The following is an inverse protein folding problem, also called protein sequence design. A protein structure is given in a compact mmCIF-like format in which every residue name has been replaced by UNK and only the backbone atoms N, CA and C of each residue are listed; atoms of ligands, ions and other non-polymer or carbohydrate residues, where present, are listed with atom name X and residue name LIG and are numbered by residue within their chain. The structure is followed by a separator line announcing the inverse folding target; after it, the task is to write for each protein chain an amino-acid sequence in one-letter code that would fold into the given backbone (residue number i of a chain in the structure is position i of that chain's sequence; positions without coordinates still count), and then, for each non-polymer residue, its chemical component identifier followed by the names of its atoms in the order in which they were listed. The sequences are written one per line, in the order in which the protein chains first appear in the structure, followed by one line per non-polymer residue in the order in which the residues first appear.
data_IF_505781829735
#
_entry.id   IF_505781829735
#
_cell.length_a   1.000
_cell.length_b   1.000
_cell.length_c   1.000
_cell.angle_alpha   90.00
_cell.angle_beta   90.00
_cell.angle_gamma   90.00
#
_symmetry.space_group_name_H-M   'P 1'
#
loop_
_entity.id
_entity.type
_entity.pdbx_description
1 polymer ?
#
# COMPACT_ATOMS: atom_id res chain seq x y z
N UNK A 1 -19.43 -22.69 -27.26
CA UNK A 1 -18.15 -21.90 -27.70
C UNK A 1 -18.64 -22.30 -29.10
N UNK A 2 -19.19 -21.15 -29.64
CA UNK A 2 -18.58 -20.67 -31.02
C UNK A 2 -17.59 -20.49 -31.98
N UNK A 3 -17.29 -21.38 -32.85
CA UNK A 3 -16.45 -20.22 -33.46
C UNK A 3 -16.26 -18.36 -33.55
N UNK A 4 -14.99 -17.96 -33.41
CA UNK A 4 -15.22 -16.93 -33.89
C UNK A 4 -16.05 -16.30 -35.06
N UNK A 5 -16.48 -17.15 -35.91
CA UNK A 5 -17.04 -16.95 -37.44
C UNK A 5 -18.73 -17.11 -36.92
N UNK A 6 -18.79 -17.76 -35.91
CA UNK A 6 -20.57 -18.10 -35.92
C UNK A 6 -21.39 -17.25 -35.40
N UNK A 7 -22.63 -17.87 -35.64
CA UNK A 7 -23.83 -16.42 -35.18
C UNK A 7 -23.90 -16.43 -33.16
N UNK A 8 -23.95 -15.81 -32.66
CA UNK A 8 -24.19 -16.20 -31.32
C UNK A 8 -25.13 -16.49 -31.73
N UNK A 9 -25.50 -17.87 -30.20
CA UNK A 9 -27.10 -18.23 -30.57
C UNK A 9 -27.60 -17.47 -28.95
N UNK A 10 -28.21 -17.46 -29.51
CA UNK A 10 -29.37 -16.34 -28.05
C UNK A 10 -29.48 -16.50 -26.97
N UNK A 11 -28.97 -16.15 -25.42
CA UNK A 11 -29.07 -16.63 -24.38
C UNK A 11 -28.06 -17.96 -23.69
N UNK A 12 -27.08 -18.13 -25.20
CA UNK A 12 -25.95 -18.87 -24.82
C UNK A 12 -24.54 -17.79 -24.33
N UNK A 13 -23.82 -18.38 -23.13
CA UNK A 13 -22.63 -17.55 -22.92
C UNK A 13 -22.31 -18.41 -22.30
N UNK A 14 -21.01 -17.81 -21.56
CA UNK A 14 -19.68 -18.61 -20.71
C UNK A 14 -19.81 -18.82 -19.40
N UNK A 15 -21.18 -18.21 -19.17
CA UNK A 15 -21.65 -18.44 -17.66
C UNK A 15 -22.44 -19.90 -17.61
N UNK A 16 -23.63 -19.73 -18.83
CA UNK A 16 -24.13 -21.10 -19.02
C UNK A 16 -23.32 -22.15 -19.19
N UNK A 17 -22.46 -22.37 -19.71
CA UNK A 17 -21.69 -23.15 -19.96
C UNK A 17 -21.02 -23.68 -19.14
N UNK A 18 -20.33 -22.80 -17.98
CA UNK A 18 -20.43 -23.45 -16.63
C UNK A 18 -20.69 -23.93 -16.25
N UNK A 19 -22.28 -23.96 -16.20
CA UNK A 19 -23.05 -24.42 -15.16
C UNK A 19 -23.61 -25.29 -15.32
N UNK A 20 -23.74 -25.25 -17.01
CA UNK A 20 -24.08 -26.83 -17.77
C UNK A 20 -22.38 -27.95 -17.44
N UNK A 21 -21.58 -27.47 -17.43
CA UNK A 21 -20.59 -28.74 -16.78
C UNK A 21 -20.27 -28.69 -15.68
N UNK A 22 -20.77 -27.57 -14.73
CA UNK A 22 -20.89 -28.13 -13.22
C UNK A 22 -22.27 -28.81 -13.10
N UNK A 23 -23.29 -28.73 -13.93
CA UNK A 23 -24.16 -30.04 -13.23
C UNK A 23 -24.14 -31.35 -13.95
N UNK A 24 -23.05 -31.36 -15.15
CA UNK A 24 -22.98 -32.55 -15.93
C UNK A 24 -21.72 -33.71 -15.21
N UNK A 25 -20.48 -32.79 -14.39
CA UNK A 25 -19.66 -33.62 -13.77
C UNK A 25 -19.51 -33.27 -12.47
N UNK A 26 -18.72 -33.78 -12.30
CA UNK A 26 -18.11 -33.90 -10.77
C UNK A 26 -17.08 -32.50 -10.94
N UNK A 27 -16.62 -32.23 -11.69
CA UNK A 27 -15.50 -30.95 -11.67
C UNK A 27 -15.94 -29.76 -10.67
N UNK A 28 -14.78 -28.99 -10.11
CA UNK A 28 -15.06 -27.88 -9.70
C UNK A 28 -14.69 -26.91 -10.75
N UNK A 29 -15.53 -26.38 -11.46
CA UNK A 29 -15.95 -24.90 -12.03
C UNK A 29 -16.53 -23.92 -11.94
N UNK A 30 -15.30 -22.76 -12.23
CA UNK A 30 -15.19 -21.22 -12.05
C UNK A 30 -15.67 -20.73 -13.26
N UNK A 31 -16.28 -20.01 -13.34
CA UNK A 31 -16.89 -18.67 -14.59
C UNK A 31 -16.20 -17.42 -14.30
N UNK A 32 -15.10 -16.87 -15.01
CA UNK A 32 -14.54 -15.79 -14.67
C UNK A 32 -14.80 -14.94 -16.42
N UNK A 33 -15.65 -13.80 -16.11
CA UNK A 33 -15.38 -12.94 -17.83
C UNK A 33 -14.30 -11.99 -18.19
N UNK A 34 -13.42 -11.82 -16.62
CA UNK A 34 -12.33 -11.39 -17.08
C UNK A 34 -11.13 -11.93 -17.37
N UNK A 35 -10.12 -11.54 -18.20
CA UNK A 35 -8.97 -12.94 -17.95
C UNK A 35 -8.06 -12.57 -17.08
N UNK A 36 -8.14 -11.37 -16.28
CA UNK A 36 -7.27 -11.18 -15.18
C UNK A 36 -7.70 -11.93 -14.04
N UNK A 37 -9.15 -12.02 -13.22
CA UNK A 37 -9.89 -12.71 -12.48
C UNK A 37 -9.33 -14.17 -12.72
N UNK A 38 -9.75 -14.53 -13.96
CA UNK A 38 -9.38 -15.89 -14.48
C UNK A 38 -7.74 -16.33 -14.11
N UNK A 39 -6.79 -15.09 -14.33
CA UNK A 39 -5.30 -15.63 -14.29
C UNK A 39 -5.13 -15.77 -12.43
N UNK A 40 -6.02 -14.75 -11.85
CA UNK A 40 -5.50 -14.52 -10.16
C UNK A 40 -6.45 -15.87 -9.50
N UNK A 41 -7.62 -16.25 -10.25
CA UNK A 41 -8.26 -17.44 -9.79
C UNK A 41 -7.02 -18.75 -9.78
N UNK A 42 -6.95 -18.90 -10.84
CA UNK A 42 -6.19 -20.27 -11.01
C UNK A 42 -4.73 -19.89 -10.49
N UNK A 43 -4.34 -19.07 -10.52
CA UNK A 43 -3.00 -18.07 -9.94
C UNK A 43 -2.81 -18.76 -8.38
N UNK A 44 -4.24 -18.41 -7.68
CA UNK A 44 -4.02 -18.48 -6.33
C UNK A 44 -4.23 -20.17 -5.81
N UNK A 45 -4.40 -21.04 -6.79
CA UNK A 45 -4.49 -22.13 -6.81
C UNK A 45 -3.61 -23.37 -6.94
N UNK A 46 -3.10 -23.07 -8.16
CA UNK A 46 -1.96 -23.47 -8.59
C UNK A 46 -0.65 -24.28 -7.35
N UNK A 47 -0.80 -25.50 -7.36
CA UNK A 47 0.46 -25.96 -6.41
C UNK A 47 1.61 -26.73 -7.19
N UNK A 48 3.11 -26.71 -6.50
CA UNK A 48 4.17 -27.20 -7.30
C UNK A 48 3.57 -28.61 -7.34
N UNK A 49 3.66 -28.86 -8.80
CA UNK A 49 3.14 -30.10 -9.58
C UNK A 49 2.51 -30.61 -10.13
N UNK A 50 1.17 -29.40 -10.34
CA UNK A 50 0.27 -29.22 -11.02
C UNK A 50 0.39 -28.46 -12.38
N UNK A 51 -0.20 -29.41 -12.82
CA UNK A 51 -0.11 -28.72 -14.50
C UNK A 51 -1.29 -27.90 -14.90
N UNK A 52 -1.03 -27.12 -15.95
CA UNK A 52 -1.82 -25.88 -15.88
C UNK A 52 -2.23 -26.01 -17.38
N UNK A 53 -3.47 -26.33 -18.17
CA UNK A 53 -3.64 -26.74 -19.70
C UNK A 53 -4.50 -25.40 -20.03
N UNK A 54 -4.26 -24.52 -20.60
CA UNK A 54 -5.26 -23.45 -21.42
C UNK A 54 -5.51 -23.66 -22.84
N UNK A 55 -6.76 -23.91 -22.87
CA UNK A 55 -7.19 -23.94 -24.14
C UNK A 55 -8.39 -23.24 -24.96
N UNK A 56 -8.16 -22.43 -25.99
CA UNK A 56 -9.51 -21.81 -26.32
C UNK A 56 -8.98 -20.91 -27.86
N UNK A 57 -9.55 -19.75 -27.83
CA UNK A 57 -9.34 -18.60 -29.10
C UNK A 57 -9.47 -17.79 -28.51
N UNK A 58 -8.50 -16.84 -29.21
CA UNK A 58 -8.54 -15.26 -28.81
C UNK A 58 -7.04 -15.22 -28.26
N UNK A 59 -7.06 -14.13 -26.43
CA UNK A 59 -6.30 -14.01 -25.97
C UNK A 59 -5.95 -14.87 -24.72
N UNK A 60 -6.82 -15.44 -25.04
CA UNK A 60 -6.62 -16.69 -23.35
C UNK A 60 -5.65 -17.02 -22.96
N UNK A 61 -4.52 -17.20 -24.25
CA UNK A 61 -3.08 -17.79 -24.00
C UNK A 61 -2.28 -16.61 -23.14
N UNK A 62 -2.76 -15.12 -22.94
CA UNK A 62 -2.03 -14.21 -21.83
C UNK A 62 -2.10 -14.52 -20.65
N UNK A 63 -3.17 -15.55 -19.83
CA UNK A 63 -3.13 -15.49 -18.97
C UNK A 63 -1.97 -17.08 -18.31
N UNK A 64 -1.95 -17.73 -18.77
CA UNK A 64 -0.88 -18.94 -19.08
C UNK A 64 0.64 -18.33 -19.31
N UNK A 65 1.24 -17.41 -20.14
CA UNK A 65 2.02 -16.69 -20.34
C UNK A 65 2.46 -15.19 -18.87
N UNK A 66 1.37 -14.83 -18.26
CA UNK A 66 1.48 -14.07 -17.02
C UNK A 66 2.02 -15.22 -16.13
N UNK A 67 1.36 -16.48 -15.57
CA UNK A 67 1.33 -16.92 -15.26
C UNK A 67 2.86 -17.31 -14.90
N UNK A 68 3.28 -18.70 -15.91
CA UNK A 68 4.75 -18.47 -16.20
C UNK A 68 6.06 -17.61 -15.88
N UNK A 69 5.49 -16.52 -16.16
CA UNK A 69 6.42 -15.16 -16.11
C UNK A 69 6.43 -14.72 -14.99
N UNK A 70 5.61 -14.85 -13.90
CA UNK A 70 5.34 -14.76 -12.70
C UNK A 70 6.08 -15.78 -11.11
N UNK A 71 5.52 -17.29 -12.58
CA UNK A 71 5.88 -18.30 -11.40
C UNK A 71 7.99 -18.84 -11.22
N UNK A 72 8.44 -18.03 -12.92
CA UNK A 72 9.94 -17.78 -13.01
C UNK A 72 10.41 -16.82 -12.33
N UNK A 73 10.13 -15.96 -12.04
CA UNK A 73 10.69 -15.20 -11.06
C UNK A 73 10.66 -15.29 -9.76
N UNK A 74 9.48 -16.19 -9.64
CA UNK A 74 9.32 -16.55 -7.63
C UNK A 74 10.48 -17.41 -7.81
N UNK A 75 10.58 -18.35 -7.97
CA UNK A 75 11.70 -19.73 -8.32
C UNK A 75 13.32 -18.76 -8.79
N UNK A 76 13.10 -17.81 -9.16
CA UNK A 76 14.64 -17.35 -9.76
C UNK A 76 15.03 -16.25 -8.31
N UNK A 77 14.20 -15.53 -7.75
CA UNK A 77 14.00 -14.52 -6.44
C UNK A 77 14.35 -16.08 -5.33
N UNK A 78 13.30 -17.08 -5.27
CA UNK A 78 13.98 -18.13 -4.28
C UNK A 78 15.36 -18.71 -4.19
N UNK A 79 15.53 -18.74 -5.31
CA UNK A 79 17.22 -19.05 -4.98
C UNK A 79 18.54 -18.25 -4.79
N UNK A 80 18.00 -16.63 -5.22
CA UNK A 80 19.06 -15.56 -4.94
C UNK A 80 18.74 -15.24 -3.21
N UNK A 81 17.72 -15.18 -2.19
CA UNK A 81 17.37 -14.43 -1.09
C UNK A 81 17.68 -15.73 -0.38
N UNK A 82 18.18 -15.45 1.16
CA UNK A 82 18.46 -16.16 2.02
C UNK A 82 16.80 -16.89 2.52
N UNK A 83 16.82 -18.09 3.29
CA UNK A 83 16.22 -18.86 3.99
C UNK A 83 15.04 -17.75 4.93
N UNK A 84 15.44 -16.98 5.19
CA UNK A 84 14.23 -16.19 6.21
C UNK A 84 13.34 -15.23 5.46
N UNK A 85 14.04 -14.76 4.03
CA UNK A 85 12.95 -14.21 3.32
C UNK A 85 11.57 -14.61 3.01
N UNK A 86 10.36 -14.16 3.19
CA UNK A 86 9.42 -15.03 2.87
C UNK A 86 8.60 -14.47 1.49
N UNK A 87 8.12 -15.52 0.33
CA UNK A 87 7.95 -15.62 -0.69
C UNK A 87 6.59 -15.79 -0.59
N UNK A 88 5.45 -14.92 -1.34
CA UNK A 88 4.38 -15.21 -1.36
C UNK A 88 3.75 -14.98 -2.85
N UNK A 89 2.71 -15.63 -3.36
CA UNK A 89 1.98 -16.06 -4.38
C UNK A 89 1.20 -15.14 -4.58
N UNK A 90 0.59 -13.97 -5.49
CA UNK A 90 -1.29 -13.67 -5.02
C UNK A 90 -1.42 -12.91 -3.44
N UNK A 91 -0.50 -12.35 -3.34
CA UNK A 91 -0.88 -11.38 -1.49
C UNK A 91 -2.14 -10.57 -2.13
N UNK A 92 -3.35 -10.51 -1.19
CA UNK A 92 -4.48 -9.78 -1.51
C UNK A 92 -4.27 -8.16 -0.85
N UNK A 93 -3.85 -7.28 -1.35
CA UNK A 93 -3.58 -5.95 -1.22
C UNK A 93 -4.42 -5.48 -0.10
N UNK A 94 -6.07 -5.76 -0.40
CA UNK A 94 -6.91 -5.19 0.56
C UNK A 94 -6.98 -5.70 2.07
N UNK A 95 -5.48 -6.79 2.32
CA UNK A 95 -5.29 -7.00 3.71
C UNK A 95 -4.19 -6.58 3.86
N UNK A 96 -3.67 -5.69 3.33
CA UNK A 96 -2.10 -5.34 3.38
C UNK A 96 -2.87 -3.60 3.63
N UNK A 97 -3.47 -3.14 3.05
CA UNK A 97 -3.73 -1.67 3.07
C UNK A 97 -4.78 -1.36 4.57
N UNK A 98 -4.99 0.19 4.82
CA UNK A 98 -5.91 0.28 5.92
C UNK A 98 -7.15 0.39 5.40
N UNK A 99 -7.31 0.98 4.07
CA UNK A 99 -8.64 1.22 3.37
C UNK A 99 -9.15 -0.15 3.50
N UNK A 100 -8.41 -0.94 3.57
CA UNK A 100 -8.93 -2.48 2.88
C UNK A 100 -9.42 -2.67 1.80
N UNK A 101 -9.18 -1.88 0.72
CA UNK A 101 -9.30 -2.67 -0.77
C UNK A 101 -7.86 -3.00 -1.63
N UNK A 102 -8.02 -3.00 -2.84
CA UNK A 102 -7.01 -3.58 -3.70
C UNK A 102 -6.85 -5.10 -4.06
N UNK A 103 -6.05 -5.52 -5.61
CA UNK A 103 -6.01 -6.42 -5.93
C UNK A 103 -4.79 -7.48 -5.61
N UNK A 104 -4.72 -8.62 -6.12
CA UNK A 104 -3.07 -9.15 -5.79
C UNK A 104 -1.81 -8.40 -5.87
N UNK A 105 -1.24 -8.23 -5.28
CA UNK A 105 0.21 -8.53 -5.54
C UNK A 105 1.03 -10.01 -6.12
N UNK A 106 1.08 -10.08 -7.15
CA UNK A 106 1.36 -10.51 -7.77
C UNK A 106 2.95 -11.85 -7.06
N UNK A 107 4.09 -11.08 -6.91
CA UNK A 107 4.62 -11.51 -6.02
C UNK A 107 5.38 -10.54 -4.66
N UNK A 108 4.54 -11.13 -3.53
CA UNK A 108 5.02 -10.86 -2.19
C UNK A 108 6.27 -11.29 -1.80
N UNK A 109 7.18 -10.08 -1.22
CA UNK A 109 8.22 -10.18 -0.56
C UNK A 109 8.51 -9.79 1.03
N UNK A 110 8.46 -10.45 2.24
CA UNK A 110 9.62 -9.67 3.11
C UNK A 110 11.05 -10.57 3.12
N UNK A 111 11.82 -9.72 3.12
CA UNK A 111 13.16 -9.81 2.67
C UNK A 111 13.92 -10.41 4.63
N UNK A 112 14.93 -11.39 4.49
CA UNK A 112 15.45 -11.54 5.60
C UNK A 112 16.31 -10.60 6.48
N UNK A 113 17.11 -9.72 5.81
CA UNK A 113 18.35 -8.78 5.97
C UNK A 113 18.22 -7.91 4.91
N UNK A 114 19.26 -6.68 5.41
CA UNK A 114 19.51 -6.14 3.97
C UNK A 114 20.20 -6.40 2.99
N UNK A 115 20.45 -7.46 2.68
CA UNK A 115 21.67 -7.94 1.71
C UNK A 115 20.29 -8.55 0.47
N UNK A 116 19.41 -9.26 1.49
CA UNK A 116 18.27 -9.43 0.72
C UNK A 116 17.58 -8.11 -0.24
N UNK A 117 17.20 -7.75 0.59
CA UNK A 117 16.79 -6.17 -0.27
C UNK A 117 17.36 -5.63 -1.32
N UNK A 118 19.22 -5.52 -0.96
CA UNK A 118 19.99 -5.24 -2.34
C UNK A 118 19.87 -6.29 -3.75
N UNK A 119 19.97 -7.22 -3.13
CA UNK A 119 19.64 -8.42 -4.17
C UNK A 119 18.37 -8.08 -4.91
N UNK A 120 17.40 -8.53 -4.49
CA UNK A 120 16.10 -7.83 -4.97
C UNK A 120 16.39 -6.60 -5.63
N UNK A 121 16.50 -5.81 -5.22
CA UNK A 121 16.83 -4.19 -5.84
C UNK A 121 17.16 -4.32 -7.25
N UNK A 122 18.59 -5.47 -6.84
CA UNK A 122 19.59 -5.65 -8.36
C UNK A 122 18.88 -6.58 -9.44
N UNK A 123 18.29 -7.62 -8.67
CA UNK A 123 17.59 -8.46 -9.61
C UNK A 123 16.56 -7.95 -10.43
N UNK A 124 15.51 -6.92 -9.86
CA UNK A 124 14.66 -6.20 -10.37
C UNK A 124 15.03 -5.53 -11.44
N UNK A 125 15.95 -4.51 -10.91
CA UNK A 125 16.56 -3.78 -12.20
C UNK A 125 17.12 -4.53 -13.67
N UNK A 126 18.01 -5.61 -12.78
CA UNK A 126 18.55 -6.21 -13.71
C UNK A 126 17.52 -6.95 -15.24
N UNK A 127 16.25 -7.17 -14.36
CA UNK A 127 15.59 -8.39 -15.44
C UNK A 127 14.28 -7.57 -15.87
N UNK A 128 14.01 -5.82 -15.57
CA UNK A 128 13.34 -5.20 -15.97
C UNK A 128 12.02 -5.37 -15.23
N UNK A 129 11.95 -6.08 -14.04
CA UNK A 129 10.89 -6.47 -13.32
C UNK A 129 10.93 -5.33 -12.59
N UNK A 130 8.95 -4.73 -12.78
CA UNK A 130 8.91 -3.84 -11.31
C UNK A 130 8.95 -4.29 -10.17
N UNK A 131 9.36 -3.01 -8.87
CA UNK A 131 9.72 -3.34 -7.75
C UNK A 131 8.98 -2.05 -6.78
N UNK A 132 8.17 -2.77 -6.25
CA UNK A 132 6.55 -1.56 -5.48
C UNK A 132 7.07 -2.06 -4.17
N UNK A 133 7.46 -1.10 -2.99
CA UNK A 133 7.90 -0.97 -1.57
C UNK A 133 6.38 -0.32 -1.23
N UNK A 134 6.33 -1.74 -0.02
CA UNK A 134 4.62 -1.17 0.92
C UNK A 134 4.99 -1.50 2.40
N UNK A 135 4.51 -0.63 3.00
CA UNK A 135 4.80 -0.28 4.45
C UNK A 135 3.56 -0.31 4.83
N UNK A 136 2.74 -0.30 5.94
CA UNK A 136 1.73 -0.74 6.57
C UNK A 136 0.53 -0.71 5.57
N UNK A 137 0.36 0.13 4.26
CA UNK A 137 -0.51 0.34 3.09
C UNK A 137 -1.31 1.81 3.92
N UNK A 138 -0.82 2.62 4.91
CA UNK A 138 -1.93 3.27 5.32
C UNK A 138 -2.20 5.18 5.25
N UNK A 139 -1.45 5.17 3.68
CA UNK A 139 -1.37 5.81 2.80
C UNK A 139 -1.69 5.66 1.32
N UNK A 140 -1.81 3.88 0.60
CA UNK A 140 -2.09 3.45 -0.67
C UNK A 140 -3.29 3.65 -0.55
N UNK A 141 -4.18 3.62 -1.86
CA UNK A 141 -5.25 2.73 -2.76
C UNK A 141 -4.56 1.46 -3.63
N UNK A 142 -4.20 0.74 -3.67
CA UNK A 142 -3.81 -0.31 -5.01
C UNK A 142 -5.32 -0.49 -5.91
N UNK A 143 -5.47 -0.35 -6.80
CA UNK A 143 -6.36 -0.65 -7.88
C UNK A 143 -6.50 -2.30 -7.74
N UNK A 144 -7.94 -2.74 -8.00
CA UNK A 144 -8.21 -4.22 -8.19
C UNK A 144 -7.50 -5.12 -8.93
N UNK A 145 -7.14 -4.48 -9.86
CA UNK A 145 -5.78 -5.39 -10.96
C UNK A 145 -4.54 -5.72 -10.32
N UNK A 146 -4.54 -4.92 -8.72
CA UNK A 146 -3.36 -5.61 -8.31
C UNK A 146 -2.18 -4.94 -8.66
N UNK A 147 -1.27 -5.02 -8.43
CA UNK A 147 0.49 -5.15 -8.52
C UNK A 147 1.27 -5.99 -9.31
N UNK A 148 1.14 -5.66 -10.34
CA UNK A 148 2.59 -6.11 -11.46
C UNK A 148 3.75 -6.46 -10.54
N UNK A 149 4.29 -7.61 -10.81
CA UNK A 149 6.29 -7.69 -10.43
C UNK A 149 6.19 -8.17 -8.87
N UNK A 150 7.20 -7.05 -8.37
CA UNK A 150 7.88 -7.71 -6.98
C UNK A 150 7.28 -6.82 -5.96
N UNK A 151 6.62 -6.58 -4.99
CA UNK A 151 6.10 -5.82 -4.41
C UNK A 151 6.73 -6.17 -2.83
N UNK A 152 7.81 -5.42 -2.24
CA UNK A 152 8.92 -5.19 -1.15
C UNK A 152 8.10 -4.92 0.13
N UNK A 153 7.70 -5.72 1.37
CA UNK A 153 7.48 -5.55 2.60
C UNK A 153 8.30 -5.25 3.88
N UNK A 154 8.83 -4.36 3.96
CA UNK A 154 10.00 -4.40 5.36
C UNK A 154 9.32 -5.10 6.40
N UNK A 155 9.62 -6.27 7.00
CA UNK A 155 8.34 -7.03 7.94
C UNK A 155 9.38 -8.44 8.57
N UNK A 156 9.12 -8.81 9.27
CA UNK A 156 9.88 -9.54 10.37
C UNK A 156 11.17 -9.53 11.36
N UNK A 157 11.61 -10.32 11.72
CA UNK A 157 12.52 -9.85 12.76
C UNK A 157 13.52 -8.94 12.73
N UNK A 158 14.19 -8.59 11.63
CA UNK A 158 15.36 -7.86 11.30
C UNK A 158 14.40 -6.33 11.04
N UNK A 159 14.10 -6.57 9.94
CA UNK A 159 12.83 -4.86 9.98
C UNK A 159 11.88 -4.35 10.63
N UNK A 160 11.35 -5.15 11.95
CA UNK A 160 10.33 -5.03 13.27
C UNK A 160 11.62 -4.82 14.56
N UNK A 161 12.70 -4.91 14.37
CA UNK A 161 13.68 -4.65 15.14
C UNK A 161 13.80 -3.28 15.96
N UNK A 162 14.03 -3.31 17.08
CA UNK A 162 14.55 -1.87 17.81
C UNK A 162 15.68 -2.24 18.94
N UNK A 163 16.33 -0.55 18.64
CA UNK A 163 18.05 -1.35 19.58
C UNK A 163 17.94 0.57 20.32
N UNK A 164 18.22 0.20 21.85
CA UNK A 164 17.74 1.29 22.57
C UNK A 164 19.33 1.25 23.26
N UNK A 165 19.73 2.54 22.97
CA UNK A 165 21.27 3.10 23.09
C UNK A 165 21.48 4.44 23.23
N UNK A 166 22.34 4.99 24.40
CA UNK A 166 22.83 5.79 24.57
C UNK A 166 21.82 7.78 24.08
N UNK A 167 20.53 7.16 24.51
CA UNK A 167 19.21 7.93 24.45
C UNK A 167 18.80 8.70 22.86
N UNK A 168 19.05 7.20 22.19
CA UNK A 168 18.67 7.39 20.88
C UNK A 168 17.84 5.64 20.54
N UNK A 169 17.21 5.60 19.74
CA UNK A 169 16.43 4.41 18.98
C UNK A 169 16.69 3.96 17.76
N UNK A 170 17.48 3.20 17.59
CA UNK A 170 17.50 2.82 15.99
C UNK A 170 16.51 1.56 15.81
N UNK A 171 15.31 1.86 14.52
CA UNK A 171 13.94 1.41 14.61
C UNK A 171 14.71 0.89 13.13
N UNK A 172 14.23 -0.28 12.91
CA UNK A 172 13.97 -0.66 11.01
C UNK A 172 12.77 -0.57 11.21
N UNK A 173 12.72 -0.17 9.44
CA UNK A 173 11.32 0.15 8.49
C UNK A 173 10.07 -0.38 8.54
N UNK A 174 10.50 -1.77 9.30
CA UNK A 174 9.32 -2.47 9.37
C UNK A 174 8.15 -2.15 11.27
N UNK A 175 9.31 -1.52 11.37
CA UNK A 175 8.64 -1.15 12.92
C UNK A 175 7.43 -0.04 12.89
N UNK A 176 6.60 -0.42 13.65
CA UNK A 176 4.82 0.61 14.11
C UNK A 176 5.44 1.64 14.58
N UNK A 177 4.88 2.76 13.86
CA UNK A 177 5.35 4.26 15.34
C UNK A 177 5.19 4.06 15.91
N UNK A 178 3.64 3.69 15.99
CA UNK A 178 2.75 3.81 18.21
C UNK A 178 4.37 2.82 18.57
N UNK A 179 4.49 1.45 18.25
CA UNK A 179 5.40 0.66 18.66
C UNK A 179 6.81 1.27 19.46
N UNK A 180 7.15 1.92 18.39
CA UNK A 180 8.60 2.31 18.35
C UNK A 180 8.45 4.08 20.02
N UNK A 181 6.94 4.66 19.83
CA UNK A 181 6.75 6.18 21.03
C UNK A 181 6.46 5.82 22.38
N UNK A 182 5.38 4.07 22.36
CA UNK A 182 5.10 3.26 23.43
C UNK A 182 6.75 2.87 24.18
N UNK A 183 7.20 2.47 23.66
CA UNK A 183 8.78 1.91 23.89
C UNK A 183 9.87 2.63 24.47
N UNK A 184 9.61 4.38 23.67
CA UNK A 184 10.25 5.42 24.43
C UNK A 184 9.91 5.87 25.76
N UNK A 185 8.38 6.34 25.74
CA UNK A 185 7.89 6.34 26.89
C UNK A 185 7.87 5.70 28.04
N UNK A 186 8.43 3.99 27.92
CA UNK A 186 8.62 3.25 28.67
C UNK A 186 10.15 3.38 29.91
N UNK A 187 10.97 3.89 28.86
CA UNK A 187 12.06 4.68 29.17
C UNK A 187 12.50 5.77 29.93
N UNK A 188 10.82 6.49 29.69
CA UNK A 188 11.21 7.86 29.68
C UNK A 188 11.70 9.05 29.14
N UNK A 189 11.74 8.59 27.53
CA UNK A 189 12.30 8.85 26.36
C UNK A 189 11.11 10.22 25.71
N UNK A 190 11.34 11.46 25.95
CA UNK A 190 10.53 12.21 24.97
C UNK A 190 10.75 12.38 23.81
N UNK A 191 10.34 13.17 22.87
CA UNK A 191 10.86 13.99 21.47
C UNK A 191 10.27 12.99 20.42
N UNK A 192 9.40 12.26 20.73
CA UNK A 192 8.56 11.07 19.47
C UNK A 192 6.97 11.13 19.57
N UNK A 193 6.68 12.01 20.61
CA UNK A 193 5.19 12.07 21.18
C UNK A 193 4.43 12.35 19.45
N UNK A 194 4.91 12.73 18.63
CA UNK A 194 4.53 13.46 17.43
C UNK A 194 3.58 12.45 16.08
N UNK A 195 4.72 10.87 15.99
CA UNK A 195 4.67 9.71 15.63
C UNK A 195 3.73 9.28 16.00
N UNK A 196 2.94 9.48 17.52
CA UNK A 196 1.81 8.22 17.76
C UNK A 196 0.43 8.40 17.25
N UNK A 197 0.04 9.50 16.53
CA UNK A 197 -1.01 9.79 16.00
C UNK A 197 -1.12 9.45 14.26
N UNK A 198 0.39 9.08 13.84
CA UNK A 198 0.39 8.55 12.47
C UNK A 198 0.48 7.13 12.19
N UNK A 199 -0.91 6.73 11.63
CA UNK A 199 -0.78 5.46 11.12
C UNK A 199 0.27 5.09 10.39
N UNK A 200 1.09 4.26 10.40
CA UNK A 200 2.46 3.41 10.00
C UNK A 200 3.27 3.11 10.04
N UNK A 201 4.52 2.65 9.50
CA UNK A 201 5.96 2.32 9.98
C UNK A 201 6.90 3.36 9.70
N UNK A 202 7.93 2.98 10.34
CA UNK A 202 9.18 3.88 10.00
C UNK A 202 9.41 4.12 8.71
N UNK A 203 9.73 3.12 7.55
CA UNK A 203 10.23 3.23 6.18
C UNK A 203 9.17 4.08 5.57
N UNK A 204 7.41 3.73 6.04
CA UNK A 204 6.66 4.56 5.18
C UNK A 204 7.27 6.28 5.56
N UNK A 205 7.45 6.36 7.08
CA UNK A 205 7.50 7.70 7.54
C UNK A 205 8.76 8.53 6.98
N UNK A 206 9.63 7.63 6.68
CA UNK A 206 10.63 8.07 6.08
C UNK A 206 10.31 8.80 4.58
N UNK A 207 9.93 7.50 3.35
CA UNK A 207 9.45 7.74 2.43
C UNK A 207 8.68 9.16 2.46
N UNK A 208 7.37 9.65 3.55
CA UNK A 208 6.93 10.66 3.52
C UNK A 208 7.01 11.67 4.12
N UNK A 209 8.04 11.60 4.33
CA UNK A 209 8.46 12.59 5.58
C UNK A 209 7.63 13.10 6.90
N UNK A 210 6.43 11.60 7.35
CA UNK A 210 5.49 11.94 7.79
C UNK A 210 5.26 13.01 8.70
N UNK A 211 4.37 13.75 8.77
CA UNK A 211 3.84 14.94 9.75
C UNK A 211 2.76 15.16 10.40
N UNK A 212 2.70 15.65 11.37
CA UNK A 212 1.36 15.41 12.24
C UNK A 212 1.78 16.33 13.36
N UNK A 213 0.91 17.81 13.92
CA UNK A 213 1.08 18.77 14.40
C UNK A 213 2.41 19.87 14.36
N UNK A 214 2.05 19.67 13.68
CA UNK A 214 3.52 21.09 13.30
C UNK A 214 5.21 20.06 13.49
N UNK A 215 5.44 19.18 13.64
CA UNK A 215 6.61 18.05 13.73
C UNK A 215 6.46 17.02 12.56
N UNK A 216 7.77 16.71 12.06
CA UNK A 216 7.68 15.77 10.67
C UNK A 216 8.72 14.66 11.18
N UNK A 217 8.56 13.60 10.48
CA UNK A 217 9.51 12.49 10.86
C UNK A 217 10.92 12.72 11.33
N UNK A 218 11.57 13.59 9.92
CA UNK A 218 13.00 14.08 10.21
C UNK A 218 12.98 14.75 10.83
N UNK A 219 12.36 15.62 12.20
CA UNK A 219 12.68 16.57 13.35
C UNK A 219 13.32 15.54 14.00
N UNK A 220 13.24 14.34 14.59
CA UNK A 220 13.44 12.99 15.26
C UNK A 220 14.59 12.48 14.83
N UNK A 221 14.99 12.28 13.24
CA UNK A 221 15.79 11.35 12.41
C UNK A 221 17.22 11.78 12.50
N UNK A 222 18.06 11.17 13.21
CA UNK A 222 19.82 11.69 13.65
C UNK A 222 20.50 10.94 11.90
N UNK A 223 20.32 9.87 11.28
CA UNK A 223 20.83 8.85 10.55
C UNK A 223 19.64 7.62 9.96
N UNK A 224 20.08 7.65 8.31
CA UNK A 224 18.82 7.03 7.89
C UNK A 224 19.75 5.53 7.12
N UNK A 225 19.52 4.36 6.95
CA UNK A 225 20.32 3.37 6.01
C UNK A 225 19.33 3.07 5.43
N UNK A 226 19.24 2.88 3.76
CA UNK A 226 18.68 2.45 2.74
C UNK A 226 19.38 1.86 1.62
N UNK A 227 18.41 1.40 0.99
CA UNK A 227 19.63 1.03 -0.36
C UNK A 227 18.98 1.62 -1.64
N UNK A 228 19.59 2.41 -2.17
CA UNK A 228 19.52 3.48 -3.33
C UNK A 228 19.34 2.69 -4.69
N UNK A 229 18.78 3.54 -5.32
CA UNK A 229 18.27 3.09 -6.69
C UNK A 229 19.22 2.18 -7.54
N UNK A 230 20.67 2.07 -7.31
CA UNK A 230 21.97 1.30 -7.93
C UNK A 230 21.95 -0.05 -6.80
N UNK A 231 21.24 -0.12 -5.84
CA UNK A 231 21.16 -1.44 -5.43
C UNK A 231 22.38 -1.72 -4.06
N UNK A 232 22.90 -0.57 -3.79
CA UNK A 232 24.15 -0.06 -2.96
C UNK A 232 23.31 0.41 -1.52
N UNK A 233 23.93 -0.02 -0.32
CA UNK A 233 23.41 0.13 0.87
C UNK A 233 24.43 1.23 1.30
N UNK A 234 23.71 2.35 1.77
CA UNK A 234 23.74 3.76 1.78
C UNK A 234 23.45 4.41 3.73
N UNK A 235 24.12 5.06 4.13
CA UNK A 235 23.73 5.91 5.07
C UNK A 235 23.71 7.26 5.02
N UNK A 236 22.90 8.18 5.46
CA UNK A 236 22.72 9.29 5.27
C UNK A 236 21.99 10.37 6.43
N UNK A 237 22.53 11.43 6.61
CA UNK A 237 21.79 12.01 8.04
C UNK A 237 20.71 13.15 6.94
N UNK A 238 19.63 13.57 7.49
CA UNK A 238 18.54 14.25 7.25
C UNK A 238 19.31 15.39 6.40
N UNK A 239 20.52 16.38 6.67
CA UNK A 239 20.75 17.38 5.21
C UNK A 239 20.95 16.79 4.53
N UNK A 240 21.78 15.67 3.89
CA UNK A 240 22.24 14.56 2.71
C UNK A 240 21.11 14.45 1.96
N UNK A 241 19.68 14.16 2.52
CA UNK A 241 18.76 13.31 2.09
C UNK A 241 17.50 14.03 1.33
N UNK A 242 17.92 16.01 1.37
CA UNK A 242 16.76 16.49 0.58
C UNK A 242 15.74 16.26 0.71
N UNK A 243 15.53 16.39 2.33
CA UNK A 243 14.25 16.75 3.11
C UNK A 243 13.20 17.82 2.59
N UNK A 244 11.96 17.70 2.41
CA UNK A 244 11.15 18.69 2.27
C UNK A 244 9.31 18.18 3.46
N UNK A 245 8.63 19.14 3.05
CA UNK A 245 7.12 19.00 2.93
C UNK A 245 7.02 17.62 2.62
N UNK A 246 6.23 16.75 3.40
CA UNK A 246 5.85 15.97 2.75
C UNK A 246 6.51 14.53 1.67
N UNK A 247 7.64 15.11 1.85
CA UNK A 247 8.92 14.50 0.65
C UNK A 247 10.36 14.37 1.15
N UNK A 248 11.32 13.51 0.87
CA UNK A 248 12.23 13.06 1.27
C UNK A 248 12.86 12.31 -0.59
N UNK A 249 13.66 13.38 -0.95
CA UNK A 249 14.24 13.15 -2.67
C UNK A 249 15.21 11.91 -2.20
N UNK A 250 16.10 11.68 -1.39
CA UNK A 250 16.97 10.48 -1.16
C UNK A 250 16.21 9.28 -1.34
N UNK A 251 14.73 9.33 -0.73
CA UNK A 251 14.22 8.23 -0.92
C UNK A 251 13.10 7.91 -2.33
N UNK A 252 13.36 8.56 -3.38
CA UNK A 252 12.62 8.52 -4.38
C UNK A 252 13.53 7.30 -5.15
N UNK A 253 13.25 6.13 -5.58
CA UNK A 253 13.71 5.11 -5.89
C UNK A 253 14.57 4.41 -4.78
N UNK A 254 14.75 4.70 -3.77
CA UNK A 254 15.62 3.95 -2.85
C UNK A 254 14.37 3.30 -1.99
N UNK A 255 15.34 2.53 -1.09
CA UNK A 255 14.47 1.26 -0.64
C UNK A 255 14.90 1.53 1.38
N UNK A 256 14.16 1.86 2.36
CA UNK A 256 14.31 2.23 3.63
C UNK A 256 14.92 0.87 4.51
N UNK A 257 15.59 1.29 5.13
CA UNK A 257 15.98 -0.39 5.96
C UNK A 257 15.74 0.14 7.56
N UNK A 258 16.61 1.18 8.29
CA UNK A 258 16.36 1.35 9.45
C UNK A 258 16.47 2.78 9.79
N UNK A 259 16.21 3.64 10.67
CA UNK A 259 16.49 4.99 10.79
C UNK A 259 17.23 5.10 12.56
N UNK A 260 17.77 6.00 13.01
CA UNK A 260 18.51 6.39 14.34
C UNK A 260 17.39 7.38 14.88
N UNK A 261 16.69 7.75 15.30
CA UNK A 261 15.79 8.29 16.23
C UNK A 261 16.51 9.43 17.40
N UNK A 262 16.57 10.41 17.62
CA UNK A 262 16.70 11.24 18.92
C UNK A 262 16.03 11.20 19.65
N UNK A 263 16.42 10.76 21.23
CA UNK A 263 15.24 11.44 22.37
C UNK A 263 15.69 11.89 23.16
N UNK A 264 14.92 12.30 24.11
CA UNK A 264 16.10 13.08 25.23
C UNK A 264 15.15 12.33 26.38
N UNK A 265 15.75 12.64 27.59
CA UNK A 265 15.31 12.64 29.24
C UNK A 265 13.64 12.95 29.15
N UNK A 266 13.11 13.00 29.88
CA UNK A 266 11.58 13.40 30.11
C UNK A 266 10.48 12.74 30.78
N UNK A 267 9.89 13.24 31.75
CA UNK A 267 9.18 12.91 32.81
C UNK A 267 8.23 11.98 32.23
N UNK A 268 7.25 10.98 32.87
CA UNK A 268 6.98 10.14 32.54
C UNK A 268 5.54 11.25 32.40
N UNK A 269 5.20 12.01 33.42
CA UNK A 269 3.88 12.60 33.33
C UNK A 269 3.49 13.63 32.14
N UNK A 270 4.62 13.86 31.59
CA UNK A 270 4.56 15.21 30.64
C UNK A 270 4.81 14.30 28.77
N UNK A 271 5.48 13.16 28.92
CA UNK A 271 5.24 12.48 27.52
C UNK A 271 3.59 11.48 27.85
N UNK A 272 2.91 11.54 29.00
CA UNK A 272 1.80 10.97 28.92
C UNK A 272 0.23 12.66 28.74
N UNK A 273 0.53 13.69 29.21
CA UNK A 273 0.42 14.61 28.75
C UNK A 273 0.18 14.84 27.05
N UNK A 274 1.30 14.85 26.31
CA UNK A 274 1.44 14.95 25.07
C UNK A 274 0.85 13.87 23.94
N UNK A 275 0.69 12.63 24.50
CA UNK A 275 0.49 11.23 23.92
C UNK A 275 -1.49 11.72 24.19
N UNK A 276 -2.01 11.65 25.40
CA UNK A 276 -3.00 12.19 25.53
C UNK A 276 -3.68 13.28 24.81
N UNK A 277 -3.01 14.47 24.26
CA UNK A 277 -3.47 15.47 23.86
C UNK A 277 -3.18 14.94 22.36
N UNK A 278 -2.88 14.42 21.90
CA UNK A 278 -2.11 13.56 20.32
C UNK A 278 -3.53 12.69 19.88
N UNK A 279 -3.65 11.63 20.50
CA UNK A 279 -4.59 10.81 20.72
C UNK A 279 -6.53 11.42 21.07
N UNK A 280 -6.22 12.71 21.67
CA UNK A 280 -7.70 13.04 22.12
C UNK A 280 -7.48 13.90 20.05
N UNK A 281 -7.01 14.34 19.81
CA UNK A 281 -7.26 15.38 18.71
C UNK A 281 -7.52 14.41 17.57
N UNK A 282 -6.45 13.40 17.40
CA UNK A 282 -6.87 12.77 16.20
C UNK A 282 -8.22 11.49 16.46
N UNK A 283 -8.61 11.40 17.60
CA UNK A 283 -9.89 10.80 17.42
C UNK A 283 -11.27 11.33 18.25
N UNK A 284 -11.32 12.51 18.18
CA UNK A 284 -12.08 14.21 17.72
C UNK A 284 -12.22 14.36 16.24
N UNK A 285 -11.09 14.14 15.81
CA UNK A 285 -11.37 15.07 14.18
C UNK A 285 -11.33 13.72 12.89
N UNK A 286 -10.67 12.46 13.54
CA UNK A 286 -10.60 11.51 12.27
C UNK A 286 -11.60 10.10 12.36
N UNK A 287 -11.42 9.63 11.23
CA UNK A 287 -12.66 8.73 11.50
C UNK A 287 -12.13 7.34 12.07
N UNK A 288 -12.53 6.19 12.78
CA UNK A 288 -12.09 5.42 13.38
C UNK A 288 -11.81 3.88 12.18
N UNK A 289 -13.09 4.21 11.46
CA UNK A 289 -13.32 3.14 9.86
C UNK A 289 -11.97 2.89 9.08
N UNK A 290 -11.86 1.97 8.45
CA UNK A 290 -10.68 1.76 7.26
C UNK A 290 -10.72 2.83 6.24
N UNK A 291 -9.63 3.75 6.11
CA UNK A 291 -9.09 4.92 5.37
C UNK A 291 -7.95 4.67 5.08
N UNK A 292 -7.48 5.73 4.21
CA UNK A 292 -6.05 5.21 3.90
C UNK A 292 -5.62 7.08 4.25
N UNK A 293 -5.87 7.36 5.14
CA UNK A 293 -5.96 8.81 5.45
C UNK A 293 -6.54 10.08 4.84
N UNK A 294 -5.60 11.75 4.56
CA UNK A 294 -6.43 12.32 3.90
C UNK A 294 -6.42 11.89 2.34
N UNK A 295 -7.28 12.34 2.02
CA UNK A 295 -7.55 11.65 0.48
C UNK A 295 -6.63 12.97 -0.60
N UNK A 296 -7.10 14.14 -0.24
CA UNK A 296 -6.11 15.29 -0.79
C UNK A 296 -5.12 16.18 -0.17
N UNK A 297 -4.35 16.91 -0.61
CA UNK A 297 -3.79 17.49 -0.07
C UNK A 297 -3.82 18.96 0.21
N UNK A 298 -4.06 19.81 1.25
CA UNK A 298 -4.05 20.79 1.13
C UNK A 298 -4.44 22.17 0.10
N UNK A 299 -5.40 22.55 -0.53
CA UNK A 299 -5.49 24.24 -1.18
C UNK A 299 -4.29 25.30 -0.70
N UNK A 300 -3.55 26.07 -1.24
CA UNK A 300 -3.12 27.17 -1.02
C UNK A 300 -3.92 28.17 -0.47
N UNK A 301 -4.97 28.21 -0.65
CA UNK A 301 -6.15 29.12 0.67
C UNK A 301 -6.76 28.27 1.43
N UNK A 302 -7.43 27.39 1.00
CA UNK A 302 -8.07 26.97 1.80
C UNK A 302 -7.95 25.22 2.08
N UNK A 303 -8.10 24.80 3.56
CA UNK A 303 -8.03 23.28 3.99
C UNK A 303 -8.81 22.50 3.42
N UNK A 304 -8.54 21.30 2.56
CA UNK A 304 -9.38 20.44 1.68
C UNK A 304 -10.52 19.90 2.47
N UNK A 305 -10.32 19.47 3.53
CA UNK A 305 -11.29 19.45 4.83
C UNK A 305 -12.54 19.90 4.84
N UNK A 306 -11.75 20.97 5.12
CA UNK A 306 -12.95 22.56 4.87
C UNK A 306 -13.57 22.78 3.84
N UNK A 307 -13.00 22.60 2.87
CA UNK A 307 -13.48 22.85 1.92
C UNK A 307 -15.25 21.81 1.09
N UNK A 308 -14.42 20.54 1.71
CA UNK A 308 -15.27 19.80 1.22
C UNK A 308 -16.60 19.69 2.22
N UNK A 309 -16.37 19.69 3.53
CA UNK A 309 -17.71 20.36 4.56
C UNK A 309 -18.29 21.53 3.81
N UNK A 310 -17.62 22.92 3.41
CA UNK A 310 -18.57 23.92 2.86
C UNK A 310 -19.58 23.11 1.90
N UNK A 311 -18.68 22.62 0.89
CA UNK A 311 -19.72 21.60 0.01
C UNK A 311 -20.66 20.94 0.58
N UNK A 312 -20.58 20.57 1.19
CA UNK A 312 -21.82 19.60 2.70
C UNK A 312 -21.56 18.00 1.35
N UNK A 313 -20.40 17.70 1.33
CA UNK A 313 -20.17 16.46 0.39
C UNK A 313 -19.88 15.50 1.89
N UNK A 314 -19.80 15.53 3.25
CA UNK A 314 -19.84 14.00 4.06
C UNK A 314 -20.94 13.28 3.68
N UNK A 315 -21.19 12.20 4.03
CA UNK A 315 -21.89 11.11 3.62
C UNK A 315 -21.93 11.09 2.03
N UNK A 316 -21.49 11.95 1.01
CA UNK A 316 -21.64 11.26 -0.64
C UNK A 316 -21.06 9.89 -0.50
N UNK A 317 -21.10 9.01 -1.32
CA UNK A 317 -21.28 7.97 -1.35
C UNK A 317 -21.13 7.17 -3.05
N UNK A 318 -20.03 6.32 -3.16
CA UNK A 318 -20.34 5.52 -4.97
C UNK A 318 -19.65 3.86 -4.08
N UNK A 319 -20.34 3.26 -4.73
CA UNK A 319 -20.69 2.21 -3.87
C UNK A 319 -21.01 1.93 -2.49
N UNK A 320 -19.37 1.36 -1.78
CA UNK A 320 -19.35 1.28 -0.51
C UNK A 320 -18.18 2.22 -0.22
N UNK A 321 -17.58 3.20 -1.03
CA UNK A 321 -16.86 3.76 -0.61
C UNK A 321 -17.82 5.17 -0.03
N UNK A 322 -17.55 5.95 1.11
CA UNK A 322 -18.14 6.96 1.81
C UNK A 322 -17.73 8.36 2.39
N UNK A 323 -17.63 9.48 1.96
CA UNK A 323 -16.72 10.46 2.91
C UNK A 323 -17.14 10.65 4.10
N UNK A 324 -16.62 10.48 4.75
CA UNK A 324 -16.50 10.60 6.29
C UNK A 324 -17.65 11.43 6.86
N UNK A 325 -18.28 11.28 7.55
CA UNK A 325 -19.09 11.92 8.58
C UNK A 325 -18.34 13.16 9.48
N UNK A 326 -17.27 12.40 9.86
CA UNK A 326 -16.10 13.05 10.80
C UNK A 326 -15.40 13.88 10.01
N UNK A 327 -14.78 14.00 8.99
CA UNK A 327 -13.83 14.11 8.75
C UNK A 327 -14.28 14.70 6.54
N UNK A 328 -14.12 15.78 6.28
CA UNK A 328 -14.68 15.83 4.41
C UNK A 328 -13.60 14.86 3.62
N UNK A 329 -12.10 15.01 4.67
CA UNK A 329 -11.17 15.22 3.66
C UNK A 329 -10.15 13.50 3.79
N UNK A 330 -11.50 12.49 4.37
CA UNK A 330 -11.46 11.23 4.51
C UNK A 330 -12.23 10.55 3.74
N UNK A 331 -11.87 9.39 2.97
CA UNK A 331 -12.87 8.28 2.15
C UNK A 331 -12.66 7.25 3.68
N UNK A 332 -14.28 6.43 3.58
CA UNK A 332 -13.78 5.17 4.56
C UNK A 332 -14.40 4.10 3.48
N UNK A 333 -13.89 3.35 3.46
CA UNK A 333 -14.70 1.91 3.52
C UNK A 333 -15.47 1.54 4.43
N UNK A 334 -17.25 1.36 3.81
CA UNK A 334 -18.49 0.69 4.50
C UNK A 334 -18.28 -0.18 4.41
N UNK A 335 -17.95 -1.49 4.25
CA UNK A 335 -17.99 -2.95 4.62
C UNK A 335 -16.71 -3.51 3.15
N UNK A 336 -17.76 -3.18 1.76
CA UNK A 336 -17.11 -4.27 0.80
C UNK A 336 -16.84 -3.28 -0.65
N UNK A 337 -16.12 -2.05 -0.48
CA UNK A 337 -15.45 -0.98 -1.10
C UNK A 337 -14.58 -1.76 -1.81
N UNK A 338 -14.47 -1.22 -3.11
CA UNK A 338 -13.49 -1.40 -4.14
C UNK A 338 -12.48 -0.39 -4.32
N UNK A 339 -11.44 -0.80 -4.49
CA UNK A 339 -10.38 0.29 -5.01
C UNK A 339 -11.15 1.25 -6.08
N UNK A 340 -11.74 0.60 -7.16
CA UNK A 340 -12.75 1.53 -8.47
C UNK A 340 -13.67 2.33 -7.38
N UNK A 341 -14.77 1.66 -6.33
CA UNK A 341 -15.54 2.71 -5.93
C UNK A 341 -15.18 3.87 -4.89
N UNK A 342 -13.46 3.62 -4.61
CA UNK A 342 -12.84 5.08 -3.87
C UNK A 342 -12.42 6.17 -5.03
N UNK A 343 -11.70 5.55 -6.14
CA UNK A 343 -11.29 5.98 -7.15
C UNK A 343 -12.25 7.02 -8.54
N UNK A 344 -13.73 6.20 -8.39
CA UNK A 344 -14.77 6.66 -9.05
C UNK A 344 -15.09 7.79 -7.81
N UNK A 345 -15.43 7.89 -6.59
CA UNK A 345 -15.76 8.96 -5.17
C UNK A 345 -15.20 9.94 -5.21
N UNK A 346 -13.32 9.79 -5.43
CA UNK A 346 -11.89 10.82 -5.64
C UNK A 346 -12.71 11.78 -6.92
N UNK A 347 -12.69 11.12 -8.30
CA UNK A 347 -13.18 11.99 -9.23
C UNK A 347 -14.43 12.59 -9.47
N UNK A 348 -15.35 12.39 -8.60
CA UNK A 348 -17.00 12.72 -8.43
C UNK A 348 -16.38 14.00 -7.33
N UNK A 349 -15.84 13.92 -6.37
CA UNK A 349 -15.62 15.04 -5.29
C UNK A 349 -14.43 15.87 -5.88
N UNK A 350 -13.12 15.45 -7.29
CA UNK A 350 -12.96 16.47 -7.74
C UNK A 350 -13.98 17.47 -8.74
N UNK A 351 -14.28 16.48 -9.66
CA UNK A 351 -15.32 17.08 -10.40
C UNK A 351 -16.52 18.26 -9.35
N UNK A 352 -17.35 17.82 -8.43
CA UNK A 352 -17.97 18.94 -7.62
C UNK A 352 -17.11 20.55 -7.13
N UNK A 353 -16.21 20.10 -6.40
CA UNK A 353 -15.22 20.72 -6.19
C UNK A 353 -14.83 22.01 -7.37
N UNK A 354 -14.27 21.58 -8.23
CA UNK A 354 -13.95 22.29 -9.72
C UNK A 354 -15.32 23.28 -10.06
N UNK A 355 -16.20 22.25 -10.31
CA UNK A 355 -17.55 23.12 -10.74
C UNK A 355 -17.87 23.89 -9.75
N UNK A 356 -18.38 24.21 -8.42
CA UNK A 356 -18.48 24.91 -7.48
C UNK A 356 -17.24 26.33 -6.87
N UNK A 357 -16.74 25.77 -6.68
CA UNK A 357 -15.17 26.99 -6.75
C UNK A 357 -13.64 27.21 -7.45
N UNK A 358 -14.32 26.27 -9.12
CA UNK A 358 -12.98 26.63 -9.65
C UNK A 358 -11.40 25.89 -9.64
N UNK A 359 -11.39 25.03 -8.50
CA UNK A 359 -10.38 24.67 -7.47
C UNK A 359 -10.35 23.16 -7.96
N UNK A 360 -8.90 23.19 -8.34
CA UNK A 360 -8.17 21.50 -8.40
C UNK A 360 -7.53 21.15 -7.26
N UNK A 361 -8.34 19.95 -7.29
CA UNK A 361 -7.46 19.40 -6.02
C UNK A 361 -6.37 17.75 -6.62
N UNK A 362 -5.79 18.07 -5.85
CA UNK A 362 -4.69 17.20 -6.03
C UNK A 362 -4.83 15.66 -5.03
N UNK A 363 -4.72 14.69 -5.31
CA UNK A 363 -4.27 13.45 -4.30
C UNK A 363 -3.23 13.31 -3.49
N UNK A 364 -3.14 13.57 -1.93
CA UNK A 364 -2.15 13.01 -1.02
C UNK A 364 -2.16 11.56 -1.01
N UNK A 365 -2.80 10.57 -0.81
CA UNK A 365 -2.89 9.31 -1.18
C UNK A 365 -2.23 8.79 -2.39
N UNK A 366 -1.37 7.64 -2.31
CA UNK A 366 -0.66 7.06 -3.43
C UNK A 366 -1.50 6.30 -3.91
N UNK A 367 -1.39 6.25 -4.83
CA UNK A 367 -2.46 4.90 -6.28
C UNK A 367 -1.72 4.26 -6.89
N UNK A 368 -1.37 2.77 -6.25
CA UNK A 368 -0.37 1.78 -6.72
C UNK A 368 -1.23 0.84 -7.69
N UNK A 369 -0.28 -0.02 -8.25
CA UNK A 369 -1.05 -0.95 -9.25
C UNK A 369 -1.18 -0.94 -10.64
N UNK A 370 -2.47 -1.50 -11.56
CA UNK A 370 -2.24 -1.70 -12.91
C UNK A 370 -3.73 -1.02 -13.12
N UNK A 371 -3.45 0.40 -13.61
CA UNK A 371 -4.30 1.24 -13.32
C UNK A 371 -5.75 0.43 -14.47
N UNK A 372 -6.82 0.88 -14.01
CA UNK A 372 -8.47 0.71 -14.57
C UNK A 372 -8.73 1.99 -15.82
N UNK A 373 -8.05 1.70 -16.89
CA UNK A 373 -8.92 2.95 -17.89
C UNK A 373 -10.44 2.81 -18.00
N UNK A 374 -10.78 3.48 -17.17
CA UNK A 374 -12.88 4.05 -17.22
C UNK A 374 -12.82 4.42 -18.09
N UNK A 375 -13.18 4.31 -19.21
CA UNK A 375 -13.64 4.87 -20.02
C UNK A 375 -15.62 5.41 -19.22
N UNK A 376 -14.92 6.84 -19.13
CA UNK A 376 -16.24 7.69 -18.75
C UNK A 376 -16.99 8.19 -20.38
#
# INVERSE_FOLDING_TARGET
IYAASETPIAGVDGSLVASEVKAATKAQVVYEPDLRKMRDAVGTEILPGDTVVVMGAGSIARVSQSLAENLKIYEELRGLVSPQTVLKRFEPMSKRTTMKVGGYAMLWVEPGNDEDVAAISAYAKRQGVPLTVVGRGSNLIVYDRGISGITLHPAGPHFERMVFKDGKIEAGAGVRLKKMVMAARKLEWGGLEHLEGIPGDVGGALKMNAGAMGKSTYDAVESVRFVDSSGRLREATPAEMGVSYRRCQAMDGSIALSAVFKTHPSKLAEIDAKLKEYEKKRWSSQPAKPSSGCIFKNTPTVPAGKLLDELKLKGLRFGDAVVSDVHGNFIVNAGKATAADVLQLIALIKERVRSARGLELETEVIVLGDEQKFNI
#
